data_IF_533460112652
#
_entry.id   IF_533460112652
#
_cell.length_a   1.000
_cell.length_b   1.000
_cell.length_c   1.000
_cell.angle_alpha   90.00
_cell.angle_beta   90.00
_cell.angle_gamma   90.00
#
_symmetry.space_group_name_H-M   'P 1'
#
loop_
_entity.id
_entity.type
_entity.pdbx_description
1 polymer ?
#
# COMPACT_ATOMS: atom_id res chain seq x y z
N UNK A 1 3.84 -2.47 31.02
CA UNK A 1 3.82 -3.56 29.57
C UNK A 1 3.68 -2.27 28.48
N UNK A 2 5.22 -1.95 28.16
CA UNK A 2 5.11 -0.93 27.10
C UNK A 2 5.86 -0.99 25.60
N UNK A 3 6.40 -2.21 26.19
CA UNK A 3 7.89 -2.75 25.12
C UNK A 3 7.22 -3.68 24.09
N UNK A 4 6.11 -3.73 24.14
CA UNK A 4 5.60 -4.68 23.30
C UNK A 4 5.05 -3.99 22.63
N UNK A 5 4.44 -2.46 21.92
CA UNK A 5 3.97 -2.02 20.84
C UNK A 5 4.96 -1.01 20.42
N UNK A 6 6.36 -0.86 20.81
CA UNK A 6 7.17 -0.58 19.47
C UNK A 6 7.93 -1.36 18.78
N UNK A 7 8.23 -2.67 18.83
CA UNK A 7 8.64 -3.66 18.30
C UNK A 7 7.76 -3.66 17.27
N UNK A 8 6.33 -4.34 17.32
CA UNK A 8 5.58 -4.56 15.94
C UNK A 8 5.25 -3.16 15.08
N UNK A 9 5.75 -2.08 15.59
CA UNK A 9 5.89 -0.70 14.70
C UNK A 9 7.38 -0.74 13.63
N UNK A 10 8.17 -0.87 14.40
CA UNK A 10 9.51 -1.03 13.76
C UNK A 10 9.86 -2.14 12.69
N UNK A 11 9.31 -3.32 13.10
CA UNK A 11 8.98 -4.29 12.37
C UNK A 11 8.23 -4.46 10.87
N UNK A 12 6.86 -3.72 11.44
CA UNK A 12 6.30 -3.47 10.24
C UNK A 12 6.04 -2.34 9.14
N UNK A 13 7.27 -1.48 9.92
CA UNK A 13 7.85 -0.30 9.20
C UNK A 13 9.45 -0.84 8.10
N UNK A 14 10.12 -1.79 8.49
CA UNK A 14 11.01 -2.43 7.81
C UNK A 14 10.11 -3.03 6.70
N UNK A 15 9.24 -3.77 6.94
CA UNK A 15 8.50 -5.02 6.04
C UNK A 15 7.64 -3.75 5.22
N UNK A 16 6.93 -2.49 5.36
CA UNK A 16 6.56 -2.22 4.75
C UNK A 16 7.48 -0.98 3.68
N UNK A 17 8.82 -0.88 4.09
CA UNK A 17 9.79 -0.12 3.32
C UNK A 17 10.33 -0.94 2.26
N UNK A 18 10.73 -2.46 2.65
CA UNK A 18 11.16 -3.19 2.29
C UNK A 18 10.29 -3.45 0.26
N UNK A 19 8.73 -3.76 1.10
CA UNK A 19 7.92 -4.38 0.20
C UNK A 19 7.65 -2.81 -0.45
N UNK A 20 7.67 -1.58 -0.17
CA UNK A 20 8.09 -0.74 -1.01
C UNK A 20 8.89 -0.36 -2.33
N UNK A 21 10.12 -0.73 -1.39
CA UNK A 21 11.13 -0.94 -2.30
C UNK A 21 11.66 -1.59 -3.40
N UNK A 22 11.01 -2.72 -3.40
CA UNK A 22 11.66 -3.83 -4.36
C UNK A 22 9.97 -4.15 -5.54
N UNK A 23 9.06 -3.04 -4.99
CA UNK A 23 7.76 -3.07 -6.13
C UNK A 23 7.23 -1.95 -6.23
N UNK A 24 6.73 -1.10 -4.99
CA UNK A 24 5.59 -0.47 -4.97
C UNK A 24 6.30 0.84 -5.83
N UNK A 25 7.80 1.25 -5.67
CA UNK A 25 8.13 2.45 -5.53
C UNK A 25 8.80 2.20 -7.52
N UNK A 26 8.53 1.24 -8.09
CA UNK A 26 8.30 1.11 -9.72
C UNK A 26 7.24 2.65 -9.97
N UNK A 27 6.30 2.41 -9.65
CA UNK A 27 4.98 3.32 -9.63
C UNK A 27 5.07 4.53 -9.19
N UNK A 28 5.20 4.12 -7.42
CA UNK A 28 5.22 5.41 -6.39
C UNK A 28 5.99 6.28 -6.55
N UNK A 29 7.22 5.86 -6.80
CA UNK A 29 8.41 7.34 -6.20
C UNK A 29 7.81 8.45 -6.90
N UNK A 30 8.46 9.39 -6.09
CA UNK A 30 7.89 10.64 -6.17
C UNK A 30 7.65 11.52 -7.34
N UNK A 31 8.58 11.31 -8.30
CA UNK A 31 8.95 11.92 -9.20
C UNK A 31 8.75 11.59 -10.19
N UNK A 32 8.13 10.32 -10.40
CA UNK A 32 7.54 9.31 -11.40
C UNK A 32 5.99 9.25 -11.64
N UNK A 33 5.53 8.86 -10.34
CA UNK A 33 4.30 9.13 -9.93
C UNK A 33 2.91 9.81 -10.60
N UNK A 34 4.22 11.16 -10.21
CA UNK A 34 2.65 12.29 -10.42
C UNK A 34 2.86 12.19 -12.15
N UNK A 35 4.15 11.67 -12.92
CA UNK A 35 3.93 12.08 -14.77
C UNK A 35 2.68 10.35 -15.02
N UNK A 36 2.77 9.57 -14.36
CA UNK A 36 1.66 8.02 -14.83
C UNK A 36 0.65 8.08 -14.42
N UNK A 37 0.12 9.46 -13.31
CA UNK A 37 -0.95 9.59 -12.44
C UNK A 37 -1.04 8.42 -11.45
N UNK A 38 -0.49 8.00 -10.98
CA UNK A 38 -0.03 7.38 -9.60
C UNK A 38 0.05 8.51 -8.59
N UNK A 39 -0.60 7.97 -7.35
CA UNK A 39 -0.54 8.54 -5.95
C UNK A 39 0.77 8.69 -5.22
N UNK A 40 1.54 9.69 -5.37
CA UNK A 40 2.91 9.84 -5.19
C UNK A 40 3.32 9.17 -3.27
N UNK A 41 4.03 8.53 -3.79
CA UNK A 41 4.74 8.12 -2.11
C UNK A 41 5.20 9.55 -1.32
N UNK A 42 4.39 9.41 0.00
CA UNK A 42 4.57 10.34 0.75
C UNK A 42 3.89 11.67 0.65
N UNK A 43 3.18 11.72 -0.41
CA UNK A 43 2.37 13.26 -0.59
C UNK A 43 1.54 12.93 0.27
N UNK A 44 1.19 13.23 1.27
CA UNK A 44 0.16 12.97 2.49
C UNK A 44 -1.15 13.67 1.93
N UNK A 45 -1.10 14.98 1.25
CA UNK A 45 -2.05 14.93 0.29
C UNK A 45 -2.92 13.84 -0.57
N UNK A 46 -2.26 13.54 -1.38
CA UNK A 46 -2.66 12.62 -1.92
C UNK A 46 -3.29 11.46 -1.29
N UNK A 47 -2.61 10.80 -0.63
CA UNK A 47 -2.56 9.97 0.28
C UNK A 47 -4.41 10.20 0.88
N UNK A 48 -3.95 11.33 1.74
CA UNK A 48 -4.97 11.56 2.90
C UNK A 48 -6.45 11.46 1.68
N UNK A 49 -6.81 11.79 0.51
CA UNK A 49 -7.67 12.07 -0.64
C UNK A 49 -8.11 10.70 -0.95
N UNK A 50 -6.96 9.75 -1.29
CA UNK A 50 -7.26 8.01 -1.24
C UNK A 50 -7.84 7.54 -0.18
N UNK A 51 -7.82 7.45 0.76
CA UNK A 51 -8.43 7.42 1.72
C UNK A 51 -9.69 7.74 2.08
N UNK A 52 -10.10 8.99 2.02
CA UNK A 52 -11.38 9.68 1.44
C UNK A 52 -12.09 8.49 0.88
N UNK A 53 -11.78 8.38 -0.24
CA UNK A 53 -12.31 7.90 -1.01
C UNK A 53 -12.57 6.26 -1.11
N UNK A 54 -11.84 5.44 -0.17
CA UNK A 54 -11.60 4.19 0.23
C UNK A 54 -12.77 3.99 1.26
N UNK A 55 -12.57 5.31 2.10
CA UNK A 55 -13.72 5.22 3.08
C UNK A 55 -14.97 5.41 2.96
N UNK A 56 -15.38 6.14 1.54
CA UNK A 56 -16.60 6.29 1.03
C UNK A 56 -17.15 5.05 0.13
N UNK A 57 -15.99 4.23 -0.29
CA UNK A 57 -16.04 2.68 -1.13
C UNK A 57 -16.65 2.04 -0.16
N UNK A 58 -16.12 1.74 1.20
CA UNK A 58 -16.22 0.68 1.94
C UNK A 58 -17.88 0.64 2.61
N UNK A 59 -17.95 2.05 2.98
CA UNK A 59 -19.38 2.50 3.26
C UNK A 59 -20.10 1.97 2.53
N UNK A 60 -20.15 1.94 1.09
CA UNK A 60 -21.11 1.71 0.00
C UNK A 60 -21.14 0.40 0.17
N UNK A 61 -19.84 -0.30 -0.03
CA UNK A 61 -20.50 -1.79 -0.26
C UNK A 61 -19.54 -2.58 1.27
N UNK A 62 -20.55 -2.86 2.24
CA UNK A 62 -20.06 -3.43 3.51
C UNK A 62 -19.94 -4.90 3.32
N UNK A 63 -20.21 -5.39 2.87
CA UNK A 63 -20.29 -7.04 2.82
C UNK A 63 -18.92 -7.48 2.08
N UNK A 64 -18.21 -6.23 1.08
CA UNK A 64 -17.32 -6.63 1.30
C UNK A 64 -15.89 -6.01 1.31
N UNK A 65 -15.97 -4.74 1.96
CA UNK A 65 -14.86 -4.20 2.36
C UNK A 65 -15.20 -3.28 3.92
N UNK A 66 -14.70 -4.13 5.21
CA UNK A 66 -15.07 -3.52 6.29
C UNK A 66 -14.03 -2.06 6.61
N UNK A 67 -13.27 -2.23 6.47
CA UNK A 67 -12.65 -0.39 6.24
C UNK A 67 -11.44 -0.08 4.87
N UNK A 68 -11.46 1.20 4.78
CA UNK A 68 -10.29 2.05 4.09
C UNK A 68 -9.59 0.97 3.67
N UNK A 69 -8.55 0.63 4.32
CA UNK A 69 -7.29 -0.05 3.91
C UNK A 69 -8.20 -1.42 2.85
N UNK A 70 -8.94 -2.56 3.34
CA UNK A 70 -9.42 -3.44 2.65
C UNK A 70 -9.66 -2.80 1.39
N UNK A 71 -10.83 -1.86 1.07
CA UNK A 71 -10.71 -1.33 -0.14
C UNK A 71 -9.10 -0.77 -0.99
N UNK A 72 -8.16 -0.58 -0.25
CA UNK A 72 -7.17 -0.35 -0.88
C UNK A 72 -6.07 -1.39 -1.02
N UNK A 73 -6.09 -2.42 -0.59
CA UNK A 73 -5.20 -3.83 -0.23
C UNK A 73 -5.98 -4.92 -1.75
N UNK A 74 -7.12 -4.68 -1.79
CA UNK A 74 -8.39 -5.51 -2.79
C UNK A 74 -7.92 -4.76 -3.84
N UNK A 75 -7.48 -3.19 -4.06
CA UNK A 75 -7.10 -3.06 -5.53
C UNK A 75 -5.84 -3.26 -5.74
N UNK A 76 -4.87 -3.40 -4.92
CA UNK A 76 -3.39 -3.69 -4.70
C UNK A 76 -3.70 -5.09 -5.94
N UNK A 77 -4.12 -5.59 -5.18
CA UNK A 77 -4.51 -7.42 -5.42
C UNK A 77 -4.90 -7.70 -6.87
N UNK A 78 -5.98 -6.68 -6.97
CA UNK A 78 -6.77 -7.19 -8.24
C UNK A 78 -6.30 -6.06 -9.36
N UNK A 79 -5.08 -4.90 -9.43
CA UNK A 79 -5.18 -3.96 -10.48
C UNK A 79 -6.22 -2.92 -10.27
N UNK A 80 -5.94 -1.60 -10.48
CA UNK A 80 -6.21 -0.53 -10.82
C UNK A 80 -6.09 0.44 -11.48
N UNK A 81 -6.86 0.58 -12.51
CA UNK A 81 -5.92 1.23 -13.85
C UNK A 81 -4.64 0.99 -14.50
N UNK A 82 -4.10 2.06 -14.05
CA UNK A 82 -2.10 1.64 -14.68
C UNK A 82 -1.52 0.63 -13.27
N UNK A 83 -2.29 0.35 -11.98
CA UNK A 83 -1.60 -0.38 -11.41
C UNK A 83 -1.69 -1.93 -11.41
N UNK A 84 -0.50 -2.67 -11.52
CA UNK A 84 -1.06 -4.14 -12.00
C UNK A 84 -1.07 -4.84 -10.83
N UNK A 85 -1.50 -5.95 -11.31
CA UNK A 85 -1.94 -7.20 -9.91
C UNK A 85 -1.20 -7.48 -9.34
N UNK A 86 -1.20 -7.67 -7.48
CA UNK A 86 -0.17 -7.48 -6.94
C UNK A 86 1.12 -6.52 -6.97
N UNK A 87 0.47 -4.95 -7.41
CA UNK A 87 1.50 -4.33 -6.75
C UNK A 87 2.83 -4.85 -8.07
N UNK A 88 2.88 -5.67 -8.72
CA UNK A 88 4.29 -6.02 -9.20
C UNK A 88 5.04 -6.79 -8.01
N UNK A 89 4.73 -6.87 -6.56
CA UNK A 89 5.17 -7.61 -5.84
C UNK A 89 6.04 -9.25 -6.24
N UNK A 90 4.80 -9.79 -6.94
CA UNK A 90 5.57 -11.40 -7.38
C UNK A 90 6.53 -11.45 -8.79
N UNK A 91 6.34 -9.93 -9.34
CA UNK A 91 6.87 -9.80 -10.98
C UNK A 91 8.42 -9.19 -10.28
N UNK A 92 8.80 -8.83 -9.09
CA UNK A 92 10.05 -8.35 -8.36
C UNK A 92 11.09 -9.01 -9.10
N UNK A 93 11.58 -10.05 -9.34
CA UNK A 93 12.21 -10.89 -9.67
C UNK A 93 12.96 -11.13 -8.32
N UNK A 94 12.29 -10.90 -7.40
CA UNK A 94 13.69 -11.36 -5.96
C UNK A 94 13.14 -12.67 -5.66
N UNK A 95 13.60 -13.32 -5.17
CA UNK A 95 13.59 -14.76 -4.44
C UNK A 95 13.18 -14.41 -2.71
N UNK A 96 12.14 -15.36 -2.34
CA UNK A 96 11.46 -15.21 -0.99
C UNK A 96 11.12 -14.01 -0.99
N UNK A 97 10.27 -13.42 -1.74
CA UNK A 97 9.70 -11.97 -1.57
C UNK A 97 8.29 -12.22 -0.85
N UNK A 98 8.08 -11.51 0.62
CA UNK A 98 6.83 -11.63 1.12
C UNK A 98 5.85 -10.43 0.49
N UNK A 99 4.97 -11.65 -0.54
CA UNK A 99 3.98 -10.54 -0.65
C UNK A 99 2.27 -10.52 -0.31
N UNK A 100 2.49 -11.20 0.94
CA UNK A 100 1.69 -11.07 1.36
C UNK A 100 0.16 -10.13 2.22
N UNK A 101 -0.42 -10.33 2.47
CA UNK A 101 -1.79 -8.94 2.84
C UNK A 101 -1.02 -8.08 3.84
N UNK A 102 0.08 -8.67 4.95
CA UNK A 102 0.46 -8.07 5.63
C UNK A 102 1.32 -6.42 4.73
N UNK A 103 2.65 -7.49 4.57
CA UNK A 103 3.46 -6.77 3.55
C UNK A 103 2.71 -5.73 2.94
N UNK A 104 1.53 -5.94 1.92
CA UNK A 104 1.12 -4.64 1.02
C UNK A 104 0.56 -3.76 1.62
N UNK A 105 -0.30 -4.46 2.65
CA UNK A 105 -0.45 -3.28 4.02
C UNK A 105 0.34 -2.49 4.45
N UNK A 106 1.75 -3.05 5.01
CA UNK A 106 2.51 -2.15 5.49
C UNK A 106 2.84 -1.56 4.23
N UNK A 107 3.08 -1.83 3.53
CA UNK A 107 3.74 -0.92 1.95
C UNK A 107 2.60 0.37 2.06
N UNK A 108 1.64 0.25 1.34
CA UNK A 108 0.66 1.14 1.65
C UNK A 108 0.84 2.20 2.95
N UNK A 109 0.51 1.30 4.11
CA UNK A 109 1.22 2.38 5.27
C UNK A 109 2.36 3.43 5.30
N UNK A 110 3.19 2.48 4.70
CA UNK A 110 4.82 3.10 4.21
C UNK A 110 4.16 4.49 3.57
N UNK A 111 4.06 4.39 2.05
CA UNK A 111 3.79 5.03 1.61
C UNK A 111 2.97 6.99 1.88
N UNK A 112 2.08 6.63 2.66
CA UNK A 112 1.17 7.27 3.50
C UNK A 112 1.71 8.07 4.55
N UNK A 113 2.87 7.92 4.49
CA UNK A 113 3.63 8.55 5.79
C UNK A 113 4.08 9.93 5.54
#
# INVERSE_FOLDING_TARGET
MLIYLTSNLAFADNLGKYTYEIACKTCHAPDLAKAIKAPPAFDKKAWKLRFKQAKIEAKNNPLQFETPMDYLLYNVKIGKGLMYHGGLCNAAGVPNTDCSDEALIAAINYMRK
#
